data_IF_290617392670
#
_entry.id   IF_290617392670
#
_cell.length_a   1.000
_cell.length_b   1.000
_cell.length_c   1.000
_cell.angle_alpha   90.00
_cell.angle_beta   90.00
_cell.angle_gamma   90.00
#
_symmetry.space_group_name_H-M   'P 1'
#
loop_
_entity.id
_entity.type
_entity.pdbx_description
1 polymer ?
#
# COMPACT_ATOMS: atom_id res chain seq x y z
N UNK A 1 -4.92 7.90 -4.30
CA UNK A 1 -4.05 9.09 -5.03
C UNK A 1 -4.30 9.09 -6.28
N UNK A 2 -5.27 10.73 -7.07
CA UNK A 2 -4.79 10.65 -8.68
C UNK A 2 -4.17 11.01 -9.10
N UNK A 3 -3.77 10.29 -9.70
CA UNK A 3 -2.18 10.33 -10.88
C UNK A 3 -2.53 11.18 -11.76
N UNK A 4 -3.62 11.67 -12.14
CA UNK A 4 -3.85 12.75 -12.68
C UNK A 4 -3.61 14.46 -12.83
N UNK A 5 -3.36 14.12 -11.14
CA UNK A 5 -3.59 15.89 -10.88
C UNK A 5 -2.46 16.32 -10.09
N UNK A 6 -1.93 17.26 -10.77
CA UNK A 6 -0.85 18.07 -10.81
C UNK A 6 0.27 17.52 -9.45
N UNK A 7 1.33 17.59 -9.56
CA UNK A 7 2.25 17.32 -8.04
C UNK A 7 2.54 18.85 -7.77
N UNK A 8 1.76 19.18 -7.18
CA UNK A 8 2.28 20.88 -7.14
C UNK A 8 1.99 21.12 -5.30
N UNK A 9 2.63 21.82 -4.74
CA UNK A 9 2.13 22.64 -3.13
C UNK A 9 0.95 22.42 -2.28
N UNK A 10 0.05 23.02 -3.65
CA UNK A 10 -1.43 22.84 -2.93
C UNK A 10 -1.46 21.60 -2.63
N UNK A 11 -1.52 20.45 -3.87
CA UNK A 11 -2.10 18.53 -4.12
C UNK A 11 -1.05 18.47 -3.08
N UNK A 12 -0.02 18.74 -2.85
CA UNK A 12 0.94 17.93 -1.65
C UNK A 12 0.29 18.62 -0.25
N UNK A 13 -0.17 19.72 0.24
CA UNK A 13 -0.67 20.22 1.17
C UNK A 13 -2.49 19.46 1.37
N UNK A 14 -2.82 19.44 0.31
CA UNK A 14 -4.20 18.43 0.24
C UNK A 14 -4.17 17.18 0.62
N UNK A 15 -2.86 16.64 0.32
CA UNK A 15 -2.82 15.04 0.08
C UNK A 15 -1.99 14.85 1.70
N UNK A 16 -1.74 15.88 2.58
CA UNK A 16 -1.70 15.78 3.82
C UNK A 16 -3.10 16.04 4.68
N UNK A 17 -3.75 16.94 4.44
CA UNK A 17 -5.05 17.60 5.14
C UNK A 17 -6.12 16.64 5.03
N UNK A 18 -6.34 15.86 3.92
CA UNK A 18 -7.22 15.01 3.36
C UNK A 18 -6.99 13.43 4.34
N UNK A 19 -5.53 13.49 4.90
CA UNK A 19 -4.96 11.84 5.78
C UNK A 19 -4.85 12.21 7.03
N UNK A 20 -4.17 13.26 7.12
CA UNK A 20 -3.78 13.71 8.91
C UNK A 20 -5.02 14.31 9.63
N UNK A 21 -5.53 15.19 8.99
CA UNK A 21 -6.53 16.08 9.33
C UNK A 21 -8.23 15.49 9.75
N UNK A 22 -8.53 13.94 9.10
CA UNK A 22 -9.70 13.22 9.12
C UNK A 22 -9.09 12.23 9.92
N UNK A 23 -8.17 11.70 10.21
CA UNK A 23 -7.50 10.74 11.01
C UNK A 23 -7.48 11.32 12.05
N UNK A 24 -7.04 12.19 12.32
CA UNK A 24 -7.08 13.01 13.65
C UNK A 24 -8.29 13.25 14.49
N UNK A 25 -9.53 13.74 13.27
CA UNK A 25 -10.90 13.90 13.40
C UNK A 25 -11.37 12.68 14.26
N UNK A 26 -10.97 11.68 13.09
CA UNK A 26 -11.57 10.02 13.85
C UNK A 26 -10.88 9.79 15.17
N UNK A 27 -9.86 9.91 15.21
CA UNK A 27 -8.82 9.64 16.62
C UNK A 27 -9.39 10.10 18.16
N UNK A 28 -9.57 11.03 17.85
CA UNK A 28 -10.07 12.29 18.96
C UNK A 28 -11.59 12.06 19.13
N UNK A 29 -12.53 11.94 18.34
CA UNK A 29 -13.92 11.42 17.79
C UNK A 29 -13.99 9.99 19.09
N UNK A 30 -13.15 9.22 18.53
CA UNK A 30 -12.95 7.99 19.13
C UNK A 30 -12.37 8.58 20.78
N UNK A 31 -11.55 8.91 21.31
CA UNK A 31 -11.10 8.96 22.53
C UNK A 31 -12.11 9.70 23.38
N UNK A 32 -13.09 10.58 22.64
CA UNK A 32 -13.81 11.51 23.79
C UNK A 32 -15.09 10.53 23.74
N UNK A 33 -15.42 9.26 23.15
CA UNK A 33 -16.51 8.10 22.80
C UNK A 33 -16.76 7.95 24.47
N UNK A 34 -18.11 7.30 25.18
CA UNK A 34 -18.18 7.14 25.93
C UNK A 34 -18.31 5.49 26.12
N UNK A 35 -18.36 4.96 24.65
CA UNK A 35 -18.27 3.46 24.56
C UNK A 35 -17.87 3.87 22.54
N UNK A 36 -16.29 3.28 22.89
CA UNK A 36 -15.38 3.52 22.22
C UNK A 36 -15.45 1.92 21.16
N UNK A 37 -15.61 2.14 19.84
CA UNK A 37 -15.26 1.12 19.25
C UNK A 37 -13.79 0.12 19.62
N UNK A 38 -14.34 -1.10 19.69
CA UNK A 38 -13.59 -2.21 20.34
C UNK A 38 -12.07 -2.19 19.32
N UNK A 39 -12.31 -2.19 18.09
CA UNK A 39 -11.48 -1.85 17.21
C UNK A 39 -10.67 -1.12 16.27
N UNK A 40 -9.91 0.02 16.11
CA UNK A 40 -9.26 0.97 15.07
C UNK A 40 -8.34 0.57 14.19
N UNK A 41 -8.61 0.85 12.71
CA UNK A 41 -8.12 0.52 11.87
C UNK A 41 -7.86 1.37 11.05
N UNK A 42 -6.30 2.00 11.05
CA UNK A 42 -5.67 2.64 9.79
C UNK A 42 -4.88 1.78 8.67
N UNK A 43 -5.50 1.90 7.24
CA UNK A 43 -4.16 1.70 6.30
C UNK A 43 -3.51 2.49 5.92
N UNK A 44 -2.00 2.77 6.14
CA UNK A 44 -1.21 3.86 5.75
C UNK A 44 -0.58 3.20 4.20
N UNK A 45 0.93 3.22 4.18
CA UNK A 45 1.43 2.52 3.12
C UNK A 45 2.65 1.89 3.17
N UNK A 46 3.53 1.79 2.56
CA UNK A 46 4.83 1.14 2.30
C UNK A 46 5.90 1.85 2.10
N UNK A 47 5.22 3.18 1.54
CA UNK A 47 6.27 4.10 1.23
C UNK A 47 6.92 4.56 2.93
N UNK A 48 6.70 4.25 3.78
CA UNK A 48 7.86 4.45 5.03
C UNK A 48 9.55 3.92 4.85
N UNK A 49 9.27 2.90 4.48
CA UNK A 49 10.33 1.80 4.15
C UNK A 49 11.25 2.04 2.93
N UNK A 50 12.30 2.52 3.02
CA UNK A 50 13.37 3.27 1.98
C UNK A 50 13.86 2.31 0.72
N UNK A 51 13.26 2.90 -0.30
CA UNK A 51 13.63 1.75 -1.68
C UNK A 51 14.54 1.23 -1.20
N UNK A 52 15.28 0.01 -2.07
CA UNK A 52 16.39 -0.77 -2.24
C UNK A 52 16.24 -2.23 -2.79
N UNK A 53 17.14 -2.17 -3.53
CA UNK A 53 17.39 -3.43 -4.42
C UNK A 53 17.71 -4.61 -3.67
N UNK A 54 18.31 -4.57 -2.41
CA UNK A 54 18.92 -5.50 -1.37
C UNK A 54 17.82 -5.88 -0.22
N UNK A 55 17.91 -4.23 0.45
CA UNK A 55 17.17 -4.18 1.92
C UNK A 55 15.63 -4.95 1.84
N UNK A 56 15.45 -6.30 2.78
CA UNK A 56 13.86 -6.47 3.09
C UNK A 56 13.66 -5.58 4.14
N UNK A 57 12.53 -5.29 4.06
CA UNK A 57 11.76 -5.01 5.08
C UNK A 57 10.45 -5.69 5.68
N UNK A 58 10.46 -5.78 7.11
CA UNK A 58 9.97 -6.84 7.71
C UNK A 58 8.79 -5.13 8.93
N UNK A 59 7.50 -5.49 9.38
CA UNK A 59 6.51 -4.98 9.99
C UNK A 59 7.29 -4.41 11.74
N UNK A 60 8.27 -5.36 11.86
CA UNK A 60 9.65 -4.39 12.71
C UNK A 60 10.82 -4.29 12.72
N UNK A 61 11.10 -3.58 10.95
CA UNK A 61 12.31 -2.74 10.65
C UNK A 61 11.74 -1.40 10.83
N UNK A 62 13.01 -0.56 11.60
CA UNK A 62 13.06 0.44 11.80
C UNK A 62 13.23 0.96 10.31
N UNK A 63 12.50 2.58 10.57
CA UNK A 63 12.79 3.64 9.08
C UNK A 63 12.82 4.95 10.43
N UNK A 64 12.67 5.62 9.51
CA UNK A 64 13.13 7.06 9.02
C UNK A 64 12.73 7.93 7.99
N UNK A 65 11.91 8.83 8.35
CA UNK A 65 11.40 9.37 7.12
C UNK A 65 12.61 10.10 6.18
N UNK A 66 12.78 9.69 5.00
CA UNK A 66 13.91 10.38 4.41
C UNK A 66 13.41 11.13 2.85
N UNK A 67 11.48 11.47 3.02
CA UNK A 67 10.93 11.90 1.77
C UNK A 67 10.06 12.54 1.83
N UNK A 68 8.81 12.90 1.22
CA UNK A 68 7.45 13.68 1.82
C UNK A 68 6.23 12.24 1.72
N UNK A 69 6.49 11.33 1.08
CA UNK A 69 5.73 9.97 1.37
C UNK A 69 6.04 9.06 2.62
N UNK A 70 7.22 9.00 2.57
CA UNK A 70 7.54 8.57 3.88
C UNK A 70 7.30 9.58 5.63
N UNK A 71 7.19 10.87 5.23
CA UNK A 71 7.18 11.88 5.97
C UNK A 71 5.28 11.63 6.19
N UNK A 72 4.77 11.70 5.09
CA UNK A 72 3.08 11.91 5.13
C UNK A 72 2.96 10.39 5.84
N UNK A 73 3.40 9.20 5.43
CA UNK A 73 3.35 7.91 6.59
C UNK A 73 3.32 7.95 7.68
N UNK A 74 4.31 8.54 8.49
CA UNK A 74 5.05 8.73 9.53
C UNK A 74 3.51 9.78 10.34
N UNK A 75 3.36 11.01 9.70
CA UNK A 75 2.39 11.67 10.59
C UNK A 75 1.17 11.48 10.50
N UNK A 76 1.19 10.57 9.16
CA UNK A 76 -0.51 9.91 9.11
C UNK A 76 -0.51 8.52 10.40
N UNK A 77 0.32 7.90 10.57
CA UNK A 77 0.26 6.78 11.79
C UNK A 77 0.33 7.48 13.12
N UNK A 78 1.31 8.48 13.47
CA UNK A 78 0.98 9.49 14.51
C UNK A 78 -0.40 9.75 14.86
N UNK A 79 -1.05 10.45 14.08
CA UNK A 79 -2.42 11.29 14.05
C UNK A 79 -3.25 9.67 14.53
N UNK A 80 -2.98 9.02 13.92
CA UNK A 80 -4.33 7.62 14.49
C UNK A 80 -4.03 6.73 15.92
N UNK A 81 -2.93 7.48 16.56
CA UNK A 81 -2.52 6.91 17.78
C UNK A 81 -3.66 7.20 18.92
N UNK A 82 -4.36 6.43 19.58
CA UNK A 82 -5.71 6.84 20.58
C UNK A 82 -4.44 7.17 22.34
N UNK A 83 -4.77 7.55 22.48
CA UNK A 83 -4.43 8.28 24.02
C UNK A 83 -4.48 6.72 24.63
N UNK A 84 -3.27 6.59 25.91
CA UNK A 84 -3.61 5.16 26.87
C UNK A 84 -4.46 4.14 27.44
N UNK A 85 -5.78 5.96 27.61
CA UNK A 85 -6.87 5.48 28.76
C UNK A 85 -7.85 5.13 28.14
N UNK A 86 -7.53 4.89 26.13
CA UNK A 86 -8.73 4.24 25.44
C UNK A 86 -7.94 3.16 24.63
N UNK A 87 -6.63 3.16 24.25
CA UNK A 87 -6.14 2.30 23.63
C UNK A 87 -6.11 0.68 24.60
N UNK A 88 -6.10 0.66 25.97
CA UNK A 88 -6.37 -0.17 26.69
C UNK A 88 -8.11 -1.30 26.05
N UNK A 89 -9.01 -0.39 25.61
CA UNK A 89 -10.28 -1.33 25.48
C UNK A 89 -10.34 -0.87 24.10
N UNK A 90 -9.02 -0.46 23.15
CA UNK A 90 -9.62 0.08 21.83
C UNK A 90 -8.37 -0.78 20.97
N UNK A 91 -8.24 -2.03 20.41
CA UNK A 91 -7.59 -2.60 19.77
C UNK A 91 -7.01 -1.28 18.20
N UNK A 92 -5.60 -0.95 18.86
CA UNK A 92 -5.15 -0.82 17.53
C UNK A 92 -4.61 -1.27 16.07
N UNK A 93 -4.67 -1.06 15.04
CA UNK A 93 -3.81 -1.60 13.54
C UNK A 93 -3.99 -0.69 12.78
N UNK A 94 -2.74 -0.79 12.32
CA UNK A 94 -2.06 -0.13 11.18
C UNK A 94 -1.57 -1.16 9.89
N UNK A 95 -2.32 -1.03 8.91
CA UNK A 95 -1.43 -1.91 8.01
C UNK A 95 -1.20 -0.94 6.92
N UNK A 96 -0.02 -1.19 6.36
CA UNK A 96 1.13 -0.68 5.48
C UNK A 96 0.99 -1.01 4.09
N UNK A 97 -0.56 -0.50 3.01
CA UNK A 97 -0.26 -1.60 2.30
C UNK A 97 0.68 -1.02 0.90
N UNK A 98 0.66 -1.90 0.57
CA UNK A 98 1.52 -1.90 -0.70
C UNK A 98 0.55 -1.61 -2.07
N UNK A 99 0.89 -1.28 -3.29
CA UNK A 99 -0.11 -1.32 -4.24
C UNK A 99 -1.12 -2.18 -4.35
N UNK A 100 -1.92 -1.83 -4.12
CA UNK A 100 -3.70 -2.58 -4.55
C UNK A 100 -3.88 -2.93 -5.78
N UNK A 101 -4.35 -3.98 -6.14
CA UNK A 101 -4.45 -4.78 -7.64
C UNK A 101 -5.97 -4.93 -7.63
N UNK A 102 -6.78 -4.10 -8.32
CA UNK A 102 -8.43 -4.89 -8.57
C UNK A 102 -8.72 -4.21 -9.68
N UNK A 103 -9.86 -4.92 -10.47
CA UNK A 103 -10.57 -4.55 -11.85
C UNK A 103 -10.97 -3.45 -11.91
N UNK A 104 -11.83 -2.61 -10.74
CA UNK A 104 -12.46 -1.32 -11.09
C UNK A 104 -11.98 -0.48 -10.82
N UNK A 105 -10.60 -0.18 -10.09
CA UNK A 105 -9.89 1.07 -9.80
C UNK A 105 -8.29 1.54 -9.47
N UNK A 106 -7.63 2.03 -8.75
CA UNK A 106 -6.51 1.71 -8.39
C UNK A 106 -5.83 2.37 -9.52
N UNK A 107 -4.42 1.35 -9.57
CA UNK A 107 -3.43 1.65 -10.53
C UNK A 107 -3.95 0.36 -11.73
N UNK A 108 -4.68 -0.61 -11.68
CA UNK A 108 -5.01 -1.46 -12.81
C UNK A 108 -5.88 -0.80 -13.59
N UNK A 109 -7.26 0.18 -12.98
CA UNK A 109 -7.89 0.39 -14.31
C UNK A 109 -7.01 1.69 -15.03
N UNK A 110 -5.69 2.35 -14.67
CA UNK A 110 -5.10 2.78 -15.30
C UNK A 110 -3.82 2.29 -16.47
N UNK A 111 -3.81 0.92 -15.91
CA UNK A 111 -2.42 0.30 -16.73
C UNK A 111 -3.28 -0.74 -17.56
N UNK A 112 -4.58 -1.46 -17.25
CA UNK A 112 -5.01 -2.67 -18.43
C UNK A 112 -5.61 -1.78 -19.79
N UNK A 113 -5.80 -0.61 -20.11
CA UNK A 113 -6.17 0.17 -21.34
C UNK A 113 -4.46 0.21 -22.46
N UNK A 114 -3.61 0.34 -21.61
CA UNK A 114 -2.27 0.21 -22.48
C UNK A 114 -1.65 -0.82 -23.04
N UNK A 115 -1.56 -1.53 -21.64
CA UNK A 115 -1.76 -3.12 -21.65
C UNK A 115 -1.94 -3.74 -22.41
N UNK A 116 -3.71 -3.70 -22.46
CA UNK A 116 -4.70 -4.67 -23.45
C UNK A 116 -4.68 -3.64 -25.31
N UNK A 117 -3.59 -2.99 -24.94
CA UNK A 117 -3.30 -2.09 -26.70
C UNK A 117 -1.83 -2.67 -27.00
N UNK A 118 -1.43 -3.28 -26.03
CA UNK A 118 0.28 -3.89 -26.24
C UNK A 118 1.26 -2.66 -25.89
N UNK A 119 0.56 -1.87 -25.58
CA UNK A 119 1.69 -0.54 -25.34
C UNK A 119 2.35 -0.77 -23.45
N UNK A 120 1.90 -1.79 -22.94
CA UNK A 120 2.15 -1.85 -21.56
C UNK A 120 3.81 -2.52 -21.63
N UNK A 121 4.42 -2.13 -20.68
CA UNK A 121 6.01 -1.94 -20.55
C UNK A 121 6.67 -1.78 -19.21
N UNK A 122 7.44 -2.26 -18.71
CA UNK A 122 8.36 -2.16 -17.94
C UNK A 122 9.15 -0.92 -17.13
N UNK A 123 8.78 -0.32 -16.26
CA UNK A 123 8.96 0.96 -15.69
C UNK A 123 9.99 0.89 -15.45
N UNK A 124 11.22 2.01 -16.04
CA UNK A 124 12.93 2.26 -15.36
C UNK A 124 13.34 0.83 -15.85
N UNK A 125 14.32 0.20 -14.69
CA UNK A 125 15.14 -0.98 -15.47
C UNK A 125 14.36 -2.51 -15.09
N UNK A 126 13.18 -2.00 -14.56
CA UNK A 126 12.16 -3.20 -14.12
C UNK A 126 12.56 -4.06 -12.69
N UNK A 127 14.00 -3.75 -12.30
CA UNK A 127 14.62 -4.74 -11.29
C UNK A 127 13.91 -4.22 -10.08
N UNK A 128 13.49 -3.50 -10.04
CA UNK A 128 12.65 -2.55 -8.32
C UNK A 128 11.68 -3.79 -7.88
N UNK A 129 11.74 -3.82 -7.08
CA UNK A 129 10.91 -4.70 -5.62
C UNK A 129 9.40 -4.09 -6.37
N UNK A 130 8.42 -4.22 -6.07
CA UNK A 130 6.75 -4.27 -6.27
C UNK A 130 6.40 -5.04 -5.34
N UNK A 131 6.01 -3.78 -4.22
CA UNK A 131 4.88 -4.55 -3.10
C UNK A 131 3.52 -4.05 -3.94
N UNK A 132 2.90 -5.54 -3.49
CA UNK A 132 1.34 -5.38 -4.18
C UNK A 132 0.70 -6.37 -3.55
N UNK A 133 -0.49 -6.23 -3.63
CA UNK A 133 -1.52 -6.66 -2.70
C UNK A 133 -3.03 -6.91 -3.57
N UNK A 134 -3.40 -8.42 -3.51
CA UNK A 134 -5.00 -8.17 -3.87
C UNK A 134 -5.88 -7.51 -3.27
N UNK A 135 -6.85 -6.78 -4.00
CA UNK A 135 -7.94 -5.99 -3.21
C UNK A 135 -9.11 -6.69 -2.20
N UNK A 136 -9.32 -8.16 -2.87
CA UNK A 136 -9.82 -8.94 -1.58
C UNK A 136 -9.19 -9.63 -0.66
N UNK A 137 -7.79 -9.79 -0.65
CA UNK A 137 -6.84 -9.71 0.58
C UNK A 137 -6.63 -9.06 1.34
N UNK A 138 -6.28 -7.38 1.37
CA UNK A 138 -6.03 -6.76 1.86
C UNK A 138 -7.56 -6.03 2.33
N UNK A 139 -8.43 -6.51 1.80
CA UNK A 139 -10.46 -6.94 2.90
C UNK A 139 -9.80 -7.60 3.53
N UNK A 140 -9.84 -8.66 3.48
CA UNK A 140 -9.64 -9.68 4.28
C UNK A 140 -8.86 -9.54 5.50
N UNK A 141 -8.05 -8.65 5.61
CA UNK A 141 -6.84 -8.12 6.45
C UNK A 141 -7.70 -7.48 7.27
N UNK A 142 -8.23 -6.27 6.57
CA UNK A 142 -9.11 -5.54 7.20
C UNK A 142 -10.02 -6.05 7.86
N UNK A 143 -10.97 -7.27 7.24
CA UNK A 143 -11.85 -7.71 8.12
C UNK A 143 -11.60 -8.36 9.23
N UNK A 144 -10.20 -8.90 9.17
CA UNK A 144 -9.29 -9.95 10.70
C UNK A 144 -8.93 -9.08 11.21
N UNK A 145 -8.62 -7.41 11.08
CA UNK A 145 -8.03 -6.49 12.06
C UNK A 145 -9.52 -6.41 12.80
N UNK A 146 -10.55 -6.12 12.28
CA UNK A 146 -11.80 -5.52 13.54
C UNK A 146 -11.90 -6.74 14.16
N UNK A 147 -11.70 -7.92 14.23
CA UNK A 147 -12.37 -8.98 14.83
C UNK A 147 -11.61 -8.86 16.69
N UNK A 148 -12.62 -8.74 17.38
CA UNK A 148 -12.38 -8.37 18.40
C UNK A 148 -10.98 -8.93 19.27
N UNK A 149 -10.15 -7.79 20.22
CA UNK A 149 -8.69 -8.59 20.48
C UNK A 149 -8.90 -9.98 21.09
N UNK A 150 -7.45 -10.39 20.95
CA UNK A 150 -7.21 -11.55 21.44
C UNK A 150 -6.57 -11.33 22.76
N UNK A 151 -6.02 -10.33 23.16
CA UNK A 151 -5.51 -9.31 24.02
C UNK A 151 -5.49 -8.31 23.94
N UNK A 152 -6.42 -7.58 25.09
CA UNK A 152 -6.55 -6.42 25.63
C UNK A 152 -5.72 -5.45 26.31
N UNK A 153 -4.12 -6.17 26.71
CA UNK A 153 -3.42 -5.67 27.56
C UNK A 153 -2.16 -5.02 26.43
N UNK A 154 -2.35 -4.67 25.35
CA UNK A 154 -1.20 -4.19 24.29
C UNK A 154 -1.65 -2.82 24.06
N UNK A 155 -1.24 -1.67 24.53
CA UNK A 155 -1.55 -0.64 24.42
C UNK A 155 -1.17 0.02 22.63
N UNK A 156 0.02 -0.18 22.41
CA UNK A 156 1.00 0.06 21.17
C UNK A 156 -0.37 -0.62 19.71
N UNK A 157 0.13 0.32 18.52
CA UNK A 157 -0.63 -0.27 17.60
C UNK A 157 -0.18 -2.12 16.94
N UNK A 158 -0.79 -2.61 16.79
CA UNK A 158 -0.23 -3.66 16.16
C UNK A 158 -0.22 -3.29 14.39
N UNK A 159 0.98 -3.51 13.75
CA UNK A 159 1.13 -3.47 12.48
C UNK A 159 1.63 -4.55 11.70
N UNK A 160 0.90 -4.79 10.77
CA UNK A 160 0.58 -5.13 9.51
C UNK A 160 1.29 -5.05 8.27
N UNK A 161 1.61 -5.41 7.55
CA UNK A 161 1.98 -5.17 6.19
C UNK A 161 1.09 -5.93 4.99
N UNK A 162 0.58 -4.95 4.23
CA UNK A 162 -0.43 -5.47 3.44
C UNK A 162 -0.05 -5.54 2.12
N UNK A 163 0.87 -6.29 2.23
CA UNK A 163 1.31 -7.43 0.43
C UNK A 163 1.23 -8.24 0.55
N UNK A 164 1.22 -8.89 -0.66
CA UNK A 164 1.33 -10.57 -0.98
C UNK A 164 2.56 -11.19 -0.89
N UNK A 165 2.66 -12.69 0.11
CA UNK A 165 3.96 -13.19 0.13
C UNK A 165 5.06 -13.32 -1.13
N UNK A 166 4.37 -12.91 -2.36
CA UNK A 166 5.40 -13.01 -3.66
C UNK A 166 6.07 -11.35 -3.44
N UNK A 167 7.28 -11.84 -3.35
CA UNK A 167 7.88 -10.72 -3.67
C UNK A 167 8.98 -10.41 -5.01
N UNK A 168 7.87 -9.55 -5.84
CA UNK A 168 7.91 -9.43 -7.19
C UNK A 168 8.43 -8.49 -7.66
N UNK A 169 9.62 -7.98 -8.76
CA UNK A 169 9.83 -6.87 -9.40
C UNK A 169 8.74 -6.42 -10.43
N UNK A 170 9.01 -5.40 -10.82
CA UNK A 170 8.43 -4.77 -11.65
C UNK A 170 8.06 -5.30 -12.88
N UNK A 171 9.39 -5.88 -13.48
CA UNK A 171 9.40 -6.72 -14.40
C UNK A 171 8.54 -8.18 -14.47
N UNK A 172 8.79 -8.70 -13.56
CA UNK A 172 8.03 -9.68 -13.13
C UNK A 172 6.58 -9.46 -13.46
N UNK A 173 6.02 -8.90 -12.75
CA UNK A 173 4.72 -8.20 -12.72
C UNK A 173 3.86 -7.82 -14.05
N UNK A 174 4.75 -6.82 -15.30
CA UNK A 174 4.92 -6.64 -16.28
C UNK A 174 4.88 -7.71 -17.12
N UNK A 175 5.36 -8.71 -17.05
CA UNK A 175 5.66 -9.72 -18.21
C UNK A 175 4.42 -10.61 -17.98
N UNK A 176 3.92 -10.61 -16.96
CA UNK A 176 2.87 -11.77 -15.93
C UNK A 176 1.41 -10.92 -16.77
N UNK A 177 1.44 -9.72 -16.42
CA UNK A 177 0.16 -8.89 -17.08
C UNK A 177 0.27 -9.02 -18.49
N UNK A 178 1.46 -8.64 -19.33
CA UNK A 178 1.11 -8.90 -20.87
C UNK A 178 0.95 -10.43 -21.09
N UNK A 179 2.07 -11.37 -20.34
CA UNK A 179 1.39 -12.75 -20.47
C UNK A 179 -0.24 -13.21 -20.50
N UNK A 180 -0.63 -13.10 -19.65
CA UNK A 180 -2.55 -12.84 -18.94
C UNK A 180 -3.37 -12.13 -20.15
N UNK A 181 -2.75 -11.23 -20.76
CA UNK A 181 -3.88 -10.16 -21.99
C UNK A 181 -3.54 -10.61 -23.03
N UNK A 182 -2.65 -11.59 -23.53
CA UNK A 182 -1.95 -12.03 -24.71
C UNK A 182 -1.37 -11.23 -25.64
N UNK A 183 -0.44 -9.80 -24.86
CA UNK A 183 -0.14 -8.95 -25.46
C UNK A 183 1.64 -8.68 -25.50
N UNK A 184 2.16 -7.93 -26.36
CA UNK A 184 3.51 -7.57 -25.94
C UNK A 184 3.84 -7.02 -24.91
N UNK A 185 4.72 -7.05 -24.56
CA UNK A 185 5.47 -5.85 -23.35
C UNK A 185 7.05 -5.50 -23.46
N UNK A 186 7.16 -5.18 -24.63
CA UNK A 186 8.66 -5.23 -25.13
C UNK A 186 9.04 -3.66 -25.07
N UNK A 187 7.93 -2.72 -25.24
CA UNK A 187 8.74 -1.54 -24.80
C UNK A 187 8.59 -0.95 -23.25
N UNK A 188 9.77 -0.42 -22.95
CA UNK A 188 9.73 0.28 -21.43
C UNK A 188 9.20 1.37 -21.60
N UNK A 189 8.81 1.98 -20.50
CA UNK A 189 8.17 2.65 -20.24
C UNK A 189 9.22 3.98 -19.95
N UNK A 190 9.61 4.89 -20.82
CA UNK A 190 10.66 5.88 -20.53
C UNK A 190 10.37 6.68 -19.17
N UNK A 191 11.45 6.83 -17.95
CA UNK A 191 11.74 7.54 -17.37
C UNK A 191 10.84 9.23 -16.99
N UNK A 192 11.31 9.47 -18.18
CA UNK A 192 10.80 11.30 -18.73
C UNK A 192 9.36 10.95 -18.74
N UNK A 193 8.52 10.38 -18.95
CA UNK A 193 7.32 10.15 -19.68
C UNK A 193 6.11 9.92 -18.34
N UNK A 194 6.90 9.03 -17.32
CA UNK A 194 6.61 8.77 -16.11
C UNK A 194 6.74 10.24 -15.59
N UNK A 195 7.70 10.98 -15.39
CA UNK A 195 7.57 12.27 -14.92
C UNK A 195 7.09 13.54 -15.24
N UNK A 196 6.96 12.89 -16.44
CA UNK A 196 5.87 14.68 -17.72
C UNK A 196 4.67 13.74 -17.09
N UNK A 197 3.78 12.99 -17.06
CA UNK A 197 2.45 12.53 -16.93
C UNK A 197 2.12 12.56 -15.01
N UNK A 198 2.89 12.51 -13.74
CA UNK A 198 3.24 12.21 -12.57
C UNK A 198 3.73 13.31 -11.73
N UNK A 199 4.93 13.74 -11.75
CA UNK A 199 5.87 14.84 -11.43
C UNK A 199 6.71 14.03 -11.37
N UNK A 200 8.25 14.67 -10.78
CA UNK A 200 9.40 13.68 -10.65
C UNK A 200 9.34 12.95 -9.38
N UNK A 201 8.97 13.54 -8.24
CA UNK A 201 8.82 12.59 -6.60
C UNK A 201 7.66 11.84 -6.95
N UNK A 202 6.94 11.19 -7.76
CA UNK A 202 5.83 10.60 -7.76
C UNK A 202 6.56 9.35 -9.08
N UNK A 203 7.13 9.87 -10.06
CA UNK A 203 8.01 8.92 -10.96
C UNK A 203 9.05 8.08 -9.71
N UNK A 204 9.40 8.58 -9.20
CA UNK A 204 10.97 7.78 -8.56
C UNK A 204 10.22 7.05 -7.19
N UNK A 205 8.80 7.08 -6.91
CA UNK A 205 7.98 6.17 -5.87
C UNK A 205 7.35 4.39 -6.73
N UNK A 206 7.82 5.11 -8.31
CA UNK A 206 6.87 4.13 -8.92
C UNK A 206 7.88 3.11 -10.14
N UNK A 207 9.35 3.96 -9.74
CA UNK A 207 10.34 3.47 -10.69
C UNK A 207 11.91 2.89 -9.49
N UNK A 208 11.37 2.97 -8.17
CA UNK A 208 11.88 2.39 -7.36
C UNK A 208 10.90 2.42 -6.37
N UNK A 209 11.46 0.78 -5.65
CA UNK A 209 10.34 0.14 -5.08
C UNK A 209 11.21 -0.64 -3.31
N UNK A 210 10.55 -1.68 -2.68
CA UNK A 210 10.58 -1.30 -1.40
C UNK A 210 10.53 -3.46 -1.41
N UNK A 211 11.54 -4.20 -1.13
CA UNK A 211 11.47 -5.64 -0.48
C UNK A 211 10.89 -5.75 0.85
N UNK A 212 9.22 -5.58 0.69
CA UNK A 212 8.24 -5.66 1.76
C UNK A 212 7.42 -7.21 1.78
N UNK A 213 8.33 -7.43 3.42
CA UNK A 213 7.20 -8.90 3.82
C UNK A 213 6.39 -9.02 4.85
N UNK A 214 5.71 -9.92 4.27
CA UNK A 214 3.97 -9.13 5.25
C UNK A 214 4.56 -10.78 6.55
N UNK A 215 5.50 -10.65 7.64
CA UNK A 215 5.32 -11.68 8.35
C UNK A 215 4.54 -11.88 9.72
N UNK A 216 4.29 -10.18 10.12
CA UNK A 216 3.14 -10.26 10.73
C UNK A 216 1.49 -10.76 10.52
N UNK A 217 1.42 -10.61 9.20
CA UNK A 217 0.43 -10.45 8.69
C UNK A 217 0.26 -12.50 8.06
N UNK A 218 1.17 -12.91 7.90
CA UNK A 218 1.45 -14.48 7.87
C UNK A 218 1.24 -15.62 9.05
N UNK A 219 1.97 -14.70 10.51
CA UNK A 219 2.02 -14.81 11.74
C UNK A 219 0.64 -15.09 12.23
N UNK A 220 -0.26 -14.01 11.61
CA UNK A 220 -1.75 -13.75 11.84
C UNK A 220 -2.77 -15.66 11.62
N UNK A 221 -2.07 -16.01 10.58
CA UNK A 221 -2.59 -16.85 10.22
C UNK A 221 -3.37 -16.90 8.98
N UNK A 222 -3.19 -15.50 8.62
CA UNK A 222 -4.36 -14.77 7.57
C UNK A 222 -4.05 -16.06 6.26
N UNK A 223 -4.77 -16.17 5.43
CA UNK A 223 -4.94 -17.28 4.58
C UNK A 223 -4.90 -16.00 3.13
N UNK A 224 -4.35 -15.79 2.35
CA UNK A 224 -4.28 -15.31 1.03
C UNK A 224 -4.80 -15.81 -0.04
N UNK A 225 -6.15 -14.96 -0.12
CA UNK A 225 -6.90 -16.00 -1.97
C UNK A 225 -5.97 -15.83 -3.19
N UNK A 226 -4.68 -14.82 -2.92
CA UNK A 226 -4.28 -14.23 -4.60
C UNK A 226 -2.60 -14.53 -3.76
N UNK A 227 -1.99 -15.45 -3.11
CA UNK A 227 -0.69 -15.08 -2.77
C UNK A 227 0.23 -14.46 -3.83
N UNK A 228 0.28 -15.26 -5.19
CA UNK A 228 0.81 -14.74 -6.82
C UNK A 228 0.29 -14.32 -7.85
N UNK A 229 1.29 -13.74 -8.18
CA UNK A 229 0.91 -12.61 -9.51
C UNK A 229 -0.21 -13.36 -10.69
N UNK A 230 0.29 -14.68 -10.95
CA UNK A 230 -0.36 -15.16 -11.81
C UNK A 230 -2.49 -15.72 -11.15
N UNK A 231 -2.33 -15.96 -9.94
CA UNK A 231 -3.63 -15.89 -9.34
C UNK A 231 -4.69 -14.85 -9.25
N UNK A 232 -3.96 -13.58 -8.09
CA UNK A 232 -4.54 -12.46 -8.77
C UNK A 232 -4.88 -11.75 -10.17
N UNK A 233 -3.72 -11.57 -10.91
CA UNK A 233 -4.06 -10.76 -12.80
C UNK A 233 -4.83 -11.65 -13.14
N UNK A 234 -5.23 -12.94 -13.63
CA UNK A 234 -6.04 -13.71 -14.24
C UNK A 234 -7.57 -13.32 -13.40
N UNK A 235 -7.63 -13.56 -12.21
CA UNK A 235 -9.01 -12.80 -11.69
C UNK A 235 -9.61 -11.58 -11.92
N UNK A 236 -8.78 -10.53 -11.71
CA UNK A 236 -8.72 -8.86 -12.42
C UNK A 236 -9.38 -9.22 -13.78
N UNK A 237 -8.29 -9.78 -14.77
CA UNK A 237 -8.77 -9.44 -16.42
C UNK A 237 -9.76 -10.73 -16.98
N UNK A 238 -10.30 -11.70 -15.81
CA UNK A 238 -11.19 -12.97 -16.42
C UNK A 238 -12.55 -12.03 -16.04
N UNK A 239 -12.29 -11.78 -15.00
CA UNK A 239 -13.87 -11.18 -14.15
C UNK A 239 -14.39 -9.95 -14.44
#
# INVERSE_FOLDING_TARGET
MNPLRWWNESYKKDLFSSRIDTTKALSQAIAASQSPPHSWVLVSGVACYKPSLTAEYTEDSEWTPFDFLSQLVKEWEEAALLPENVAKNTKQVVIRSGVVLGRDGGAMKQMLLPFWLGLGGTLGSGTQPFPWIHVSDLAGIIAGSLEPPADPSSTSPQVYNGVAPALNTNYEFTKELGRILRRPTIFPVPGFVMSALMGSERATVLTEGQKVVPNRTLESGFQYKYPDLTSALKQIVEN
#
